data_IF_434378926234
#
_entry.id   IF_434378926234
#
_cell.length_a   1.000
_cell.length_b   1.000
_cell.length_c   1.000
_cell.angle_alpha   90.00
_cell.angle_beta   90.00
_cell.angle_gamma   90.00
#
_symmetry.space_group_name_H-M   'P 1'
#
loop_
_entity.id
_entity.type
_entity.pdbx_description
1 polymer ?
#
# COMPACT_ATOMS: atom_id res chain seq x y z
N UNK A 1 -47.21 12.49 4.80
CA UNK A 1 -47.18 11.46 4.57
C UNK A 1 -46.77 11.05 2.65
N UNK A 2 -45.69 10.90 2.99
CA UNK A 2 -45.07 10.69 1.31
C UNK A 2 -43.74 9.41 1.58
N UNK A 3 -44.11 8.38 1.35
CA UNK A 3 -43.35 6.91 2.00
C UNK A 3 -42.09 6.81 0.53
N UNK A 4 -40.74 7.67 1.78
CA UNK A 4 -39.22 7.90 1.56
C UNK A 4 -38.78 6.06 1.19
N UNK A 5 -39.21 5.04 0.35
CA UNK A 5 -38.54 3.93 0.47
C UNK A 5 -37.78 4.60 -0.75
N UNK A 6 -36.54 3.79 -0.77
CA UNK A 6 -35.83 3.80 -1.72
C UNK A 6 -35.21 4.52 -2.47
N UNK A 7 -34.06 5.40 -2.26
CA UNK A 7 -32.63 5.78 -2.42
C UNK A 7 -31.52 5.56 -1.85
N UNK A 8 -30.85 4.10 -1.86
CA UNK A 8 -29.29 4.05 -1.94
C UNK A 8 -28.53 5.23 -1.27
N UNK A 9 -27.96 5.76 0.00
CA UNK A 9 -27.42 6.50 -0.01
C UNK A 9 -26.00 6.17 -0.93
N UNK A 10 -25.41 7.61 -1.78
CA UNK A 10 -24.28 7.97 -2.89
C UNK A 10 -23.54 8.34 -2.07
N UNK A 11 -22.33 7.45 -1.59
CA UNK A 11 -21.44 8.21 -0.86
C UNK A 11 -20.06 7.87 -1.90
N UNK A 12 -19.11 8.84 -1.33
CA UNK A 12 -17.55 9.20 -2.21
C UNK A 12 -16.79 8.88 -1.31
N UNK A 13 -15.70 8.05 -1.40
CA UNK A 13 -14.56 7.90 -0.69
C UNK A 13 -13.30 8.47 -1.54
N UNK A 14 -12.75 9.68 -0.86
CA UNK A 14 -11.80 10.02 -1.49
C UNK A 14 -10.65 9.40 -1.10
N UNK A 15 -10.37 8.65 -1.89
CA UNK A 15 -8.59 7.46 -1.63
C UNK A 15 -7.47 8.80 -0.70
N UNK A 16 -6.33 8.34 0.01
CA UNK A 16 -5.23 8.50 0.02
C UNK A 16 -4.58 8.17 -1.54
N UNK A 17 -3.44 9.31 -1.63
CA UNK A 17 -2.92 9.10 -3.11
C UNK A 17 -1.59 8.25 -3.01
N UNK A 18 -0.98 8.00 -1.84
CA UNK A 18 -0.15 6.99 -1.84
C UNK A 18 -0.50 5.56 -1.58
N UNK A 19 0.15 4.76 -2.38
CA UNK A 19 -0.31 3.12 -2.71
C UNK A 19 -0.28 2.77 -1.41
N UNK A 20 0.85 3.15 -0.51
CA UNK A 20 1.07 2.44 1.00
C UNK A 20 -0.21 2.67 1.94
N UNK A 21 -0.56 3.70 1.63
CA UNK A 21 -1.94 4.96 2.49
C UNK A 21 -3.32 4.24 1.62
N UNK A 22 -3.56 3.74 0.93
CA UNK A 22 -4.45 2.81 0.45
C UNK A 22 -4.57 1.90 0.65
N UNK A 23 -3.63 0.81 1.10
CA UNK A 23 -3.78 -0.16 1.47
C UNK A 23 -3.98 -0.34 2.94
N UNK A 24 -3.22 1.19 3.88
CA UNK A 24 -3.49 0.97 5.30
C UNK A 24 -4.84 1.62 5.68
N UNK A 25 -5.45 1.94 4.66
CA UNK A 25 -6.72 2.57 4.87
C UNK A 25 -7.89 1.61 4.80
N UNK A 26 -7.83 0.22 4.02
CA UNK A 26 -8.54 -0.73 3.80
C UNK A 26 -9.42 -1.26 4.88
N UNK A 27 -9.06 -1.14 6.64
CA UNK A 27 -10.14 -1.38 7.24
C UNK A 27 -11.40 -0.29 7.31
N UNK A 28 -11.06 0.92 6.93
CA UNK A 28 -12.18 2.20 6.78
C UNK A 28 -12.66 1.87 6.03
N UNK A 29 -12.51 1.25 5.32
CA UNK A 29 -13.47 1.36 3.77
C UNK A 29 -14.50 -0.45 3.76
N UNK A 30 -13.66 -1.45 4.72
CA UNK A 30 -14.39 -2.15 5.06
C UNK A 30 -15.18 -2.12 6.04
N UNK A 31 -14.94 -0.77 7.15
CA UNK A 31 -15.98 -0.38 7.93
C UNK A 31 -17.30 0.14 7.60
N UNK A 32 -16.80 1.02 6.76
CA UNK A 32 -17.98 2.03 6.37
C UNK A 32 -18.48 0.95 5.40
N UNK A 33 -18.22 -0.19 4.07
CA UNK A 33 -19.25 -0.69 3.79
C UNK A 33 -20.12 -1.54 4.82
N UNK A 34 -19.54 -1.77 6.05
CA UNK A 34 -20.34 -3.11 6.84
C UNK A 34 -21.16 -2.01 7.47
N UNK A 35 -21.48 -0.61 7.75
CA UNK A 35 -22.26 0.45 7.92
C UNK A 35 -23.13 0.55 6.73
N UNK A 36 -22.89 0.33 6.27
CA UNK A 36 -23.67 1.07 5.00
C UNK A 36 -23.71 -0.31 3.64
N UNK A 37 -24.59 -1.02 4.09
CA UNK A 37 -24.60 -2.45 2.91
C UNK A 37 -25.49 -1.92 1.65
N UNK A 38 -26.54 -1.31 1.77
CA UNK A 38 -27.35 -0.95 0.84
C UNK A 38 -26.55 0.51 -0.10
N UNK A 39 -25.49 1.39 0.58
CA UNK A 39 -25.14 2.50 0.01
C UNK A 39 -24.65 2.27 -1.42
N UNK A 40 -24.74 2.98 -2.31
CA UNK A 40 -23.41 3.01 -3.39
C UNK A 40 -22.59 3.71 -2.80
N UNK A 41 -21.52 3.02 -2.78
CA UNK A 41 -19.79 3.60 -2.61
C UNK A 41 -19.04 3.77 -3.36
N UNK A 42 -18.66 4.93 -3.74
CA UNK A 42 -18.12 5.11 -5.25
C UNK A 42 -16.49 5.46 -4.29
N UNK A 43 -15.25 5.38 -5.03
CA UNK A 43 -13.96 5.25 -4.35
C UNK A 43 -13.48 6.54 -5.72
N UNK A 44 -12.92 7.38 -5.05
CA UNK A 44 -12.80 9.08 -5.62
C UNK A 44 -10.89 8.79 -5.61
N UNK A 45 -10.18 8.79 -6.86
CA UNK A 45 -8.80 8.86 -6.60
C UNK A 45 -8.39 8.67 -7.94
N UNK A 46 -6.68 9.12 -8.01
CA UNK A 46 -5.96 8.52 -9.09
C UNK A 46 -6.22 7.36 -9.83
N UNK A 47 -6.35 7.67 -11.43
CA UNK A 47 -6.77 6.74 -12.40
C UNK A 47 -6.02 5.24 -12.29
N UNK A 48 -4.57 5.29 -11.78
CA UNK A 48 -3.95 4.29 -11.07
C UNK A 48 -3.66 4.01 -10.27
N UNK A 49 -4.53 4.75 -9.23
CA UNK A 49 -4.43 4.62 -7.67
C UNK A 49 -5.94 3.09 -7.31
N UNK A 50 -7.15 3.52 -7.95
CA UNK A 50 -8.17 3.08 -8.04
C UNK A 50 -8.19 1.53 -8.06
N UNK A 51 -7.30 1.34 -8.92
CA UNK A 51 -6.83 -0.48 -9.54
C UNK A 51 -6.95 -1.27 -8.16
N UNK A 52 -5.71 -0.18 -6.91
CA UNK A 52 -5.55 -0.99 -5.99
C UNK A 52 -6.61 -1.82 -5.28
N UNK A 53 -7.82 -1.27 -5.12
CA UNK A 53 -9.14 -1.50 -4.28
C UNK A 53 -9.96 -1.76 -5.93
N UNK A 54 -9.76 -2.40 -6.78
CA UNK A 54 -11.08 -2.96 -7.74
C UNK A 54 -11.68 -3.79 -7.42
N UNK A 55 -11.04 -5.09 -7.42
CA UNK A 55 -11.88 -6.28 -7.02
C UNK A 55 -12.07 -6.20 -5.66
N UNK A 56 -12.29 -5.40 -4.66
CA UNK A 56 -12.38 -5.19 -3.08
C UNK A 56 -13.75 -5.00 -3.39
N UNK A 57 -14.95 -6.01 -2.06
CA UNK A 57 -16.09 -6.07 -2.50
C UNK A 57 -16.95 -4.48 -1.33
N UNK A 58 -16.01 -3.29 -1.20
CA UNK A 58 -16.30 -2.41 -0.37
C UNK A 58 -17.24 -1.03 -1.57
N UNK A 59 -16.18 -1.29 -2.79
CA UNK A 59 -16.58 -0.44 -3.91
C UNK A 59 -17.85 -0.78 -5.04
N UNK A 60 -18.73 0.24 -5.19
CA UNK A 60 -19.41 -0.41 -6.11
C UNK A 60 -19.21 0.56 -7.88
N UNK A 61 -18.49 1.66 -7.48
CA UNK A 61 -17.88 2.40 -8.67
C UNK A 61 -16.82 3.16 -8.06
N UNK A 62 -16.09 3.63 -9.66
CA UNK A 62 -14.67 4.25 -9.36
C UNK A 62 -15.18 5.75 -10.23
N UNK A 63 -14.69 6.07 -9.65
CA UNK A 63 -14.56 8.05 -10.31
C UNK A 63 -13.27 8.59 -10.50
N UNK A 64 -12.20 8.48 -11.25
CA UNK A 64 -10.75 8.53 -11.54
C UNK A 64 -10.67 10.73 -11.59
N UNK A 65 -9.85 10.96 -10.89
CA UNK A 65 -9.10 12.46 -11.01
C UNK A 65 -8.65 12.11 -12.06
N UNK A 66 -7.87 13.23 -12.28
CA UNK A 66 -6.97 13.79 -13.37
C UNK A 66 -5.77 13.56 -12.57
N UNK A 67 -4.56 12.78 -13.73
CA UNK A 67 -3.48 13.30 -12.91
C UNK A 67 -3.14 14.64 -12.34
N UNK A 68 -2.16 14.72 -10.90
CA UNK A 68 -1.46 15.66 -10.11
C UNK A 68 -1.23 16.71 -10.93
N UNK A 69 -0.57 16.65 -11.73
CA UNK A 69 0.11 17.67 -12.59
C UNK A 69 -1.20 18.37 -13.55
N UNK A 70 -1.87 17.65 -14.12
CA UNK A 70 -3.11 18.06 -15.11
C UNK A 70 -4.44 18.89 -13.71
N UNK A 71 -4.41 18.42 -12.79
CA UNK A 71 -5.59 19.25 -11.47
C UNK A 71 -4.54 20.37 -11.48
N UNK A 72 -3.50 20.92 -11.68
CA UNK A 72 -3.40 22.17 -11.49
C UNK A 72 -3.99 23.26 -12.46
N UNK A 73 -4.53 22.72 -13.66
CA UNK A 73 -4.59 23.43 -15.05
C UNK A 73 -6.42 23.48 -14.39
N UNK A 74 -6.57 24.72 -13.93
CA UNK A 74 -8.38 25.14 -14.02
C UNK A 74 -9.60 24.45 -14.54
N UNK A 75 -9.36 24.14 -16.07
CA UNK A 75 -10.19 22.92 -16.77
C UNK A 75 -10.24 21.77 -16.35
N UNK A 76 -8.90 21.36 -15.66
CA UNK A 76 -9.14 19.95 -15.51
C UNK A 76 -9.80 19.41 -14.24
N UNK A 77 -9.37 20.40 -13.29
CA UNK A 77 -10.27 21.03 -11.81
C UNK A 77 -11.68 20.92 -12.20
N UNK A 78 -12.13 21.90 -12.93
CA UNK A 78 -13.66 22.32 -13.00
C UNK A 78 -14.09 21.17 -13.29
N UNK A 79 -13.61 19.93 -14.54
CA UNK A 79 -14.37 18.99 -15.02
C UNK A 79 -14.71 17.96 -13.86
N UNK A 80 -13.07 17.68 -13.38
CA UNK A 80 -13.22 16.54 -11.82
C UNK A 80 -14.71 16.75 -10.89
N UNK A 81 -15.02 18.29 -10.57
CA UNK A 81 -15.92 19.13 -9.91
C UNK A 81 -17.41 18.84 -10.69
N UNK A 82 -17.35 19.14 -11.59
CA UNK A 82 -18.57 18.59 -12.59
C UNK A 82 -19.02 17.35 -12.29
N UNK A 83 -17.82 16.51 -12.95
CA UNK A 83 -18.19 14.87 -12.70
C UNK A 83 -18.67 14.57 -11.30
N UNK A 84 -18.43 15.14 -10.40
CA UNK A 84 -18.75 15.17 -8.73
C UNK A 84 -20.25 15.28 -8.39
N UNK A 85 -20.45 16.33 -8.93
CA UNK A 85 -21.68 17.07 -9.07
C UNK A 85 -22.82 16.46 -10.40
N UNK A 86 -22.58 16.06 -11.08
CA UNK A 86 -23.10 15.17 -11.56
C UNK A 86 -23.45 13.84 -11.23
N UNK A 87 -22.49 13.06 -10.52
CA UNK A 87 -23.19 11.68 -9.10
C UNK A 87 -23.35 11.88 -8.26
N UNK A 88 -24.16 13.49 -7.61
CA UNK A 88 -24.94 13.32 -6.78
C UNK A 88 -24.85 13.14 -5.36
N UNK A 89 -23.63 13.07 -5.03
CA UNK A 89 -23.06 12.12 -3.38
C UNK A 89 -23.36 13.34 -2.85
N UNK A 90 -24.48 12.32 -1.87
CA UNK A 90 -24.65 12.59 -0.63
C UNK A 90 -23.90 13.11 0.87
N UNK A 91 -23.41 12.25 0.81
CA UNK A 91 -21.88 12.10 1.76
C UNK A 91 -20.63 11.77 1.10
N UNK A 92 -19.48 12.55 1.57
CA UNK A 92 -18.32 12.30 1.19
C UNK A 92 -17.04 12.26 2.04
N UNK A 93 -16.40 11.09 2.07
CA UNK A 93 -14.99 11.05 3.34
C UNK A 93 -13.71 11.10 2.90
N UNK A 94 -12.94 12.30 2.78
CA UNK A 94 -11.88 12.72 2.64
C UNK A 94 -10.97 12.11 3.46
N UNK A 95 -10.14 11.04 2.93
CA UNK A 95 -8.76 10.84 3.70
C UNK A 95 -7.73 10.99 3.23
N UNK A 96 -8.04 12.03 2.16
CA UNK A 96 -6.87 13.19 1.63
C UNK A 96 -6.91 14.13 2.83
N UNK A 97 -5.71 14.85 3.05
CA UNK A 97 -5.77 16.44 4.17
C UNK A 97 -5.58 18.01 2.98
N UNK A 98 -5.23 17.92 1.58
CA UNK A 98 -5.14 18.95 1.13
C UNK A 98 -6.55 19.43 1.41
N UNK A 99 -6.45 21.08 0.92
CA UNK A 99 -7.49 22.20 0.75
C UNK A 99 -8.04 21.94 -0.27
N UNK A 100 -7.25 21.45 -2.03
CA UNK A 100 -7.80 21.13 -3.08
C UNK A 100 -8.44 20.27 -3.10
N UNK A 101 -8.33 19.11 -2.43
CA UNK A 101 -9.28 18.45 -2.21
C UNK A 101 -10.59 18.78 -1.45
N UNK A 102 -10.57 19.58 -0.47
CA UNK A 102 -12.29 19.73 0.16
C UNK A 102 -12.59 20.45 -1.08
N UNK A 103 -11.74 21.43 -1.55
CA UNK A 103 -12.73 22.25 -2.76
C UNK A 103 -13.60 21.78 -3.95
N UNK A 104 -12.29 20.73 -4.02
CA UNK A 104 -13.25 19.91 -5.42
C UNK A 104 -14.66 18.90 -4.60
N UNK A 105 -15.02 18.67 -3.35
CA UNK A 105 -15.75 18.29 -2.88
C UNK A 105 -17.02 19.10 -2.53
N UNK A 106 -16.55 19.94 -2.40
CA UNK A 106 -17.64 21.30 -2.11
C UNK A 106 -17.87 22.34 -3.39
N UNK A 107 -17.15 22.38 -4.53
CA UNK A 107 -17.43 22.63 -5.79
C UNK A 107 -18.20 21.45 -6.55
N UNK A 108 -17.96 20.32 -6.06
CA UNK A 108 -19.15 19.02 -6.73
C UNK A 108 -20.22 19.11 -5.75
N UNK A 109 -20.32 19.73 -4.66
CA UNK A 109 -22.19 19.95 -4.40
C UNK A 109 -22.11 18.49 -3.98
N UNK A 110 -21.27 17.63 -3.19
CA UNK A 110 -21.09 16.87 -2.23
C UNK A 110 -21.63 17.08 -1.34
N UNK A 111 -22.58 16.56 -0.47
CA UNK A 111 -23.96 17.55 0.47
C UNK A 111 -23.09 17.37 1.60
N UNK A 112 -22.70 15.78 2.49
CA UNK A 112 -22.40 15.87 3.42
C UNK A 112 -20.53 15.57 3.09
N UNK A 113 -19.45 16.56 3.71
CA UNK A 113 -18.34 16.43 3.63
C UNK A 113 -17.64 16.40 4.96
N UNK A 114 -16.98 15.25 5.34
CA UNK A 114 -15.99 14.87 6.23
C UNK A 114 -14.92 14.65 5.88
N UNK A 115 -13.79 14.73 7.13
CA UNK A 115 -12.54 14.48 7.34
C UNK A 115 -12.05 15.47 8.12
N UNK A 116 -10.31 15.29 8.79
CA UNK A 116 -9.87 16.27 9.11
C UNK A 116 -9.46 17.54 9.09
N UNK A 117 -9.35 18.60 10.25
CA UNK A 117 -9.90 19.77 9.78
C UNK A 117 -7.98 19.71 9.77
N UNK A 118 -7.86 20.24 8.35
CA UNK A 118 -5.96 20.59 8.44
C UNK A 118 -6.14 20.99 7.18
N UNK A 119 -4.79 21.27 7.07
CA UNK A 119 -4.42 22.66 5.91
C UNK A 119 -5.43 23.56 5.53
N UNK A 120 -5.76 24.12 6.15
CA UNK A 120 -6.58 25.43 6.22
C UNK A 120 -8.67 25.05 5.90
N UNK A 121 -8.62 23.57 5.39
CA UNK A 121 -9.38 23.09 4.51
C UNK A 121 -11.22 23.59 5.89
N UNK A 122 -10.85 23.57 7.08
CA UNK A 122 -11.75 23.64 7.75
C UNK A 122 -13.79 24.34 7.30
N UNK A 123 -13.53 24.77 6.79
CA UNK A 123 -14.75 26.13 6.30
C UNK A 123 -15.41 25.15 5.09
N UNK A 124 -14.46 24.37 4.10
CA UNK A 124 -15.20 23.72 3.16
C UNK A 124 -15.41 22.21 3.86
N UNK A 125 -15.50 22.06 4.73
CA UNK A 125 -16.42 20.75 5.18
C UNK A 125 -17.51 20.87 6.04
N UNK A 126 -18.18 20.24 6.22
CA UNK A 126 -19.46 20.15 6.65
C UNK A 126 -19.38 19.55 8.21
N UNK A 127 -18.38 18.39 8.14
CA UNK A 127 -18.38 17.54 9.73
C UNK A 127 -16.37 18.02 9.46
N UNK A 128 -16.16 19.11 10.21
CA UNK A 128 -15.16 18.85 10.37
C UNK A 128 -14.20 17.94 11.53
N UNK A 129 -13.41 17.21 11.22
CA UNK A 129 -13.00 16.18 12.49
C UNK A 129 -11.07 16.60 12.90
N UNK A 130 -11.41 16.65 14.80
CA UNK A 130 -10.06 16.65 15.16
C UNK A 130 -9.13 15.62 14.85
N UNK A 131 -7.31 16.75 14.45
CA UNK A 131 -6.66 15.76 13.81
C UNK A 131 -6.20 14.99 15.03
N UNK A 132 -5.80 13.63 14.78
CA UNK A 132 -5.86 12.67 15.95
C UNK A 132 -4.09 13.43 16.40
N UNK A 133 -3.70 13.53 17.31
CA UNK A 133 -2.77 13.02 18.19
C UNK A 133 -2.15 11.86 19.01
N UNK A 134 -0.72 11.93 18.71
CA UNK A 134 0.06 10.74 19.74
C UNK A 134 -0.50 10.64 21.04
N UNK A 135 0.11 9.11 21.59
CA UNK A 135 -0.32 8.97 22.34
C UNK A 135 0.76 9.43 23.86
N UNK A 136 1.64 9.55 23.17
CA UNK A 136 3.18 10.27 23.79
C UNK A 136 3.75 11.41 23.03
N UNK A 137 3.95 12.44 24.36
CA UNK A 137 4.18 13.60 23.62
C UNK A 137 5.92 13.64 22.79
N UNK A 138 5.64 14.66 21.38
CA UNK A 138 6.85 14.00 20.42
C UNK A 138 7.02 12.54 19.45
N UNK A 139 5.31 11.74 20.08
CA UNK A 139 5.17 10.90 18.82
C UNK A 139 4.45 10.86 17.75
N UNK A 140 4.03 9.57 16.92
CA UNK A 140 3.72 9.93 15.79
C UNK A 140 2.38 9.16 15.39
N UNK A 141 1.69 9.49 14.83
CA UNK A 141 0.31 8.73 14.63
C UNK A 141 0.56 7.91 13.68
N UNK A 142 0.13 6.58 13.94
CA UNK A 142 0.89 5.32 12.39
C UNK A 142 -0.77 6.14 11.37
N UNK A 143 -0.52 5.40 10.12
CA UNK A 143 -1.02 5.89 9.37
C UNK A 143 -2.70 4.87 8.81
N UNK A 144 -2.22 3.74 9.34
CA UNK A 144 -3.48 2.99 9.82
C UNK A 144 -4.23 3.10 10.38
N UNK A 145 -3.85 3.44 12.00
CA UNK A 145 -4.13 4.18 12.65
C UNK A 145 -4.76 5.81 12.99
N UNK A 146 -4.21 6.47 11.80
CA UNK A 146 -4.47 7.66 11.54
C UNK A 146 -5.93 7.55 10.52
N UNK A 147 -6.26 6.82 9.59
CA UNK A 147 -7.60 6.29 8.91
C UNK A 147 -8.74 5.89 9.95
N UNK A 148 -8.39 4.68 10.89
CA UNK A 148 -9.15 3.91 11.68
C UNK A 148 -9.87 5.33 12.73
N UNK A 149 -8.91 6.31 13.51
CA UNK A 149 -9.81 7.65 14.02
C UNK A 149 -10.80 8.10 13.01
N UNK A 150 -10.84 7.79 11.67
CA UNK A 150 -11.78 8.96 11.08
C UNK A 150 -12.66 8.02 11.22
N UNK A 151 -12.57 6.99 10.99
CA UNK A 151 -13.78 5.85 11.03
C UNK A 151 -14.33 6.03 12.17
N UNK A 152 -13.71 5.86 13.54
CA UNK A 152 -14.12 6.23 15.10
C UNK A 152 -14.55 7.29 15.17
N UNK A 153 -14.15 8.76 14.62
CA UNK A 153 -14.55 9.51 14.34
C UNK A 153 -16.06 10.29 13.62
N UNK A 154 -16.55 8.74 13.30
CA UNK A 154 -18.10 9.41 12.57
C UNK A 154 -18.76 8.13 13.29
N UNK A 155 -18.32 7.66 14.25
CA UNK A 155 -19.25 6.54 14.79
C UNK A 155 -19.21 5.51 13.87
N UNK A 156 -18.31 4.84 12.91
CA UNK A 156 -18.33 3.54 12.18
C UNK A 156 -17.59 2.76 13.52
N UNK A 157 -18.39 1.42 13.46
CA UNK A 157 -17.50 0.07 14.14
C UNK A 157 -16.78 -0.55 13.71
N UNK A 158 -15.47 0.05 13.60
CA UNK A 158 -14.73 -1.25 13.26
C UNK A 158 -14.33 -1.94 14.08
N UNK A 159 -14.86 -3.53 13.31
CA UNK A 159 -14.48 -4.75 14.45
C UNK A 159 -13.21 -5.78 13.82
N UNK A 160 -12.29 -4.97 12.74
CA UNK A 160 -11.42 -5.88 12.51
C UNK A 160 -10.43 -4.28 11.73
N UNK A 161 -9.09 -4.45 12.16
CA UNK A 161 -8.08 -3.94 11.91
C UNK A 161 -7.06 -4.29 11.07
N UNK A 162 -7.15 -5.45 10.55
CA UNK A 162 -6.38 -6.30 9.36
C UNK A 162 -6.74 -5.60 8.15
N UNK A 163 -5.15 -5.01 7.25
CA UNK A 163 -5.18 -4.86 6.06
C UNK A 163 -5.35 -5.89 4.95
N UNK A 164 -6.26 -5.75 4.13
CA UNK A 164 -6.37 -6.61 2.88
C UNK A 164 -6.25 -6.13 1.89
N UNK A 165 -5.66 -6.71 0.64
CA UNK A 165 -6.15 -6.90 -1.12
C UNK A 165 -7.21 -7.95 -1.38
N UNK A 166 -7.65 -7.79 -2.35
CA UNK A 166 -8.43 -8.65 -3.25
C UNK A 166 -7.68 -9.13 -4.80
N UNK A 167 -7.63 -10.06 -5.40
CA UNK A 167 -7.01 -10.59 -6.38
C UNK A 167 -8.68 -10.97 -7.31
N UNK A 168 -8.79 -10.24 -8.48
CA UNK A 168 -9.79 -10.75 -9.45
C UNK A 168 -8.70 -11.20 -10.90
N UNK A 169 -9.98 -12.02 -11.30
CA UNK A 169 -9.31 -12.91 -12.29
C UNK A 169 -8.46 -12.80 -13.56
N UNK A 170 -8.47 -10.98 -13.94
CA UNK A 170 -7.09 -10.36 -14.73
C UNK A 170 -6.14 -10.24 -13.58
N UNK A 171 -5.97 -10.05 -12.60
CA UNK A 171 -4.47 -10.16 -11.52
C UNK A 171 -4.12 -11.28 -11.62
N UNK A 172 -4.49 -12.47 -11.47
CA UNK A 172 -4.18 -13.94 -11.60
C UNK A 172 -3.78 -14.00 -12.74
N UNK A 173 -4.48 -14.52 -13.71
CA UNK A 173 -4.19 -14.49 -14.99
C UNK A 173 -3.09 -13.75 -15.90
N UNK A 174 -2.93 -12.37 -15.32
CA UNK A 174 -1.59 -11.72 -15.58
C UNK A 174 -0.47 -11.80 -14.85
N UNK A 175 -0.27 -11.88 -13.54
CA UNK A 175 0.46 -13.19 -12.46
C UNK A 175 1.15 -14.14 -13.33
N UNK A 176 0.57 -15.34 -13.26
CA UNK A 176 0.25 -16.30 -13.96
C UNK A 176 1.35 -16.61 -15.66
N UNK A 177 0.62 -15.57 -16.55
CA UNK A 177 1.69 -15.31 -17.57
C UNK A 177 3.25 -14.71 -17.24
N UNK A 178 3.21 -14.04 -16.31
CA UNK A 178 4.28 -13.39 -16.11
C UNK A 178 5.16 -13.74 -15.59
N UNK A 179 5.14 -14.61 -14.90
CA UNK A 179 5.85 -15.84 -13.97
C UNK A 179 6.07 -17.31 -15.06
N UNK A 180 5.34 -17.80 -15.94
CA UNK A 180 5.13 -18.61 -16.98
C UNK A 180 5.99 -18.91 -17.73
N UNK A 181 6.25 -17.55 -18.03
CA UNK A 181 7.05 -16.93 -19.47
C UNK A 181 8.37 -16.58 -18.78
N UNK A 182 8.52 -16.55 -17.85
CA UNK A 182 9.83 -16.25 -17.19
C UNK A 182 10.56 -17.86 -16.51
N UNK A 183 9.63 -18.35 -16.72
CA UNK A 183 9.84 -20.17 -16.58
C UNK A 183 10.20 -20.75 -14.73
N UNK A 184 8.95 -19.50 -14.09
CA UNK A 184 9.30 -19.93 -13.03
C UNK A 184 7.03 -20.64 -12.86
N UNK A 185 7.59 -21.99 -12.28
CA UNK A 185 6.62 -22.86 -12.01
C UNK A 185 6.20 -22.69 -10.62
N UNK A 186 4.93 -23.32 -10.06
CA UNK A 186 3.99 -23.35 -8.94
C UNK A 186 4.92 -23.51 -7.81
N UNK A 187 5.81 -24.71 -8.08
CA UNK A 187 6.99 -24.91 -7.23
C UNK A 187 8.02 -24.52 -6.67
N UNK A 188 8.14 -23.27 -7.25
CA UNK A 188 9.40 -22.49 -7.35
C UNK A 188 9.21 -21.52 -5.81
N UNK A 189 10.01 -21.17 -5.42
CA UNK A 189 10.35 -20.57 -4.12
C UNK A 189 10.84 -18.86 -4.46
N UNK A 190 9.63 -18.37 -4.47
CA UNK A 190 9.58 -17.11 -5.19
C UNK A 190 10.50 -16.18 -3.57
N UNK A 191 11.16 -15.03 -4.25
CA UNK A 191 11.43 -13.89 -3.42
C UNK A 191 11.45 -12.34 -4.29
N UNK A 192 9.91 -11.55 -3.52
CA UNK A 192 9.84 -10.50 -4.12
C UNK A 192 10.63 -9.35 -3.08
N UNK A 193 11.48 -8.64 -3.91
CA UNK A 193 12.32 -7.18 -3.44
C UNK A 193 12.18 -6.16 -4.11
N UNK A 194 11.42 -5.09 -3.54
CA UNK A 194 11.80 -3.54 -3.51
C UNK A 194 12.48 -2.53 -3.31
N UNK A 195 13.25 -2.37 -3.91
CA UNK A 195 14.69 -1.28 -3.50
C UNK A 195 14.38 0.32 -3.88
N UNK A 196 12.94 0.28 -4.31
CA UNK A 196 12.60 1.56 -4.86
C UNK A 196 11.60 2.24 -3.70
N UNK A 197 12.03 3.84 -3.68
CA UNK A 197 11.13 4.62 -2.82
C UNK A 197 10.30 5.73 -3.08
N UNK A 198 8.89 5.76 -3.38
CA UNK A 198 8.38 7.15 -4.34
C UNK A 198 8.76 8.33 -3.13
N UNK A 199 8.91 8.22 -2.09
CA UNK A 199 9.07 8.70 -0.83
C UNK A 199 10.23 9.62 -1.07
N UNK A 200 11.67 9.47 -1.38
CA UNK A 200 12.56 9.33 -1.72
C UNK A 200 13.98 8.72 -1.60
N UNK A 201 15.26 8.70 -2.47
CA UNK A 201 16.15 7.85 -2.07
C UNK A 201 16.74 7.86 -0.40
N UNK A 202 16.31 8.57 0.32
CA UNK A 202 16.69 8.19 1.66
C UNK A 202 16.34 6.93 2.82
N UNK A 203 15.37 7.00 2.11
CA UNK A 203 14.54 5.59 2.51
C UNK A 203 15.31 4.21 1.16
N UNK A 204 15.98 4.41 0.25
CA UNK A 204 16.64 3.06 -0.19
C UNK A 204 17.79 2.54 0.49
N UNK A 205 17.31 1.19 0.43
CA UNK A 205 18.36 -0.08 0.89
C UNK A 205 19.00 0.15 0.02
N UNK A 206 20.62 -0.24 0.31
CA UNK A 206 22.01 0.53 -0.76
C UNK A 206 22.15 -0.96 -1.61
N UNK A 207 22.13 -0.84 -2.86
CA UNK A 207 22.09 -1.54 -3.93
C UNK A 207 23.12 -2.81 -4.13
N UNK A 208 24.06 -3.11 -3.47
CA UNK A 208 25.10 -4.07 -2.49
C UNK A 208 24.43 -4.80 -1.89
N UNK A 209 23.71 -4.08 -0.54
CA UNK A 209 23.09 -5.12 -0.09
C UNK A 209 21.76 -5.99 -0.86
N UNK A 210 21.08 -5.08 -0.92
CA UNK A 210 20.38 -6.22 -1.95
C UNK A 210 20.71 -6.88 -2.89
N UNK A 211 21.83 -6.72 -3.82
CA UNK A 211 22.55 -7.98 -4.09
C UNK A 211 23.04 -9.51 -3.63
N UNK A 212 23.68 -9.24 -2.52
CA UNK A 212 24.09 -9.61 -1.54
C UNK A 212 23.10 -10.47 -0.81
N UNK A 213 21.90 -9.96 -0.36
CA UNK A 213 20.30 -10.77 0.11
C UNK A 213 19.84 -11.95 -1.09
N UNK A 214 20.37 -11.46 -2.32
CA UNK A 214 19.58 -12.02 -3.16
C UNK A 214 19.91 -13.12 -3.61
N UNK A 215 21.36 -12.87 -3.80
CA UNK A 215 22.01 -14.27 -4.31
C UNK A 215 22.24 -15.06 -3.25
N UNK A 216 22.60 -14.65 -1.30
CA UNK A 216 22.28 -15.79 -0.45
C UNK A 216 20.79 -16.43 -0.48
N UNK A 217 20.10 -16.25 -0.82
CA UNK A 217 18.22 -16.66 -1.06
C UNK A 217 18.65 -17.48 -2.06
N UNK A 218 19.10 -17.16 -3.16
CA UNK A 218 19.24 -18.09 -4.60
C UNK A 218 19.89 -19.34 -3.84
N UNK A 219 21.50 -19.18 -4.05
CA UNK A 219 22.24 -20.26 -3.18
C UNK A 219 22.04 -20.91 -2.10
N UNK A 220 21.38 -20.63 -1.06
CA UNK A 220 20.81 -21.22 0.17
C UNK A 220 19.36 -21.88 0.10
N UNK A 221 18.12 -21.68 -0.47
CA UNK A 221 17.10 -21.14 -0.90
C UNK A 221 16.66 -21.36 -2.35
N UNK A 222 17.39 -22.14 -3.08
CA UNK A 222 17.25 -21.91 -4.25
C UNK A 222 15.69 -21.62 -4.82
N UNK A 223 15.93 -19.60 -4.39
CA UNK A 223 14.93 -19.00 -4.41
C UNK A 223 15.34 -18.01 -6.14
N UNK A 224 14.03 -18.07 -6.54
CA UNK A 224 13.80 -17.31 -7.83
C UNK A 224 13.74 -15.59 -7.40
N UNK A 225 14.01 -14.75 -7.68
CA UNK A 225 14.31 -13.19 -6.92
C UNK A 225 13.37 -12.44 -7.83
N UNK A 226 12.46 -11.61 -7.54
CA UNK A 226 11.80 -10.97 -8.15
C UNK A 226 12.12 -9.37 -8.06
N UNK A 227 13.11 -8.75 -9.07
CA UNK A 227 13.02 -7.08 -8.40
C UNK A 227 11.92 -6.53 -8.79
N UNK A 228 11.01 -5.66 -8.14
CA UNK A 228 10.28 -4.79 -8.37
C UNK A 228 10.91 -3.46 -8.39
N UNK A 229 10.62 -2.40 -9.75
CA UNK A 229 10.51 -1.03 -9.08
C UNK A 229 9.02 -0.44 -10.01
N UNK A 230 9.21 1.44 -9.81
CA UNK A 230 8.47 1.75 -10.24
C UNK A 230 8.51 2.70 -11.42
N UNK A 231 8.35 3.38 -11.97
CA UNK A 231 8.39 4.59 -13.08
C UNK A 231 9.19 5.30 -12.56
N UNK A 232 11.06 5.39 -13.42
CA UNK A 232 11.95 6.40 -12.82
C UNK A 232 12.80 5.87 -11.49
N UNK A 233 12.59 4.45 -11.27
CA UNK A 233 13.17 3.76 -10.63
C UNK A 233 14.17 2.77 -11.32
N UNK A 234 14.22 2.73 -12.58
CA UNK A 234 14.89 1.83 -13.57
C UNK A 234 16.71 1.44 -13.01
N UNK A 235 17.02 2.65 -12.93
CA UNK A 235 18.69 2.28 -12.92
C UNK A 235 18.95 2.10 -11.40
N UNK A 236 18.30 1.51 -9.93
CA UNK A 236 18.56 1.17 -8.87
C UNK A 236 18.25 -0.21 -9.23
N UNK A 237 17.39 -1.53 -10.00
CA UNK A 237 17.09 -2.48 -10.44
C UNK A 237 18.48 -2.84 -11.64
N UNK A 238 18.75 -2.22 -12.06
CA UNK A 238 20.01 -2.26 -13.04
C UNK A 238 21.22 -2.57 -12.03
N UNK A 239 21.15 -1.53 -11.35
CA UNK A 239 22.35 -1.54 -10.88
C UNK A 239 22.46 -3.19 -9.51
N UNK A 240 21.23 -3.17 -8.99
CA UNK A 240 21.09 -4.42 -8.19
C UNK A 240 21.51 -5.32 -9.18
N UNK A 241 20.89 -6.16 -10.44
CA UNK A 241 21.72 -6.70 -11.21
C UNK A 241 22.85 -6.84 -11.71
N UNK A 242 23.83 -5.76 -11.85
CA UNK A 242 24.90 -5.89 -11.85
C UNK A 242 26.34 -5.65 -10.83
N UNK A 243 25.28 -6.01 -9.70
CA UNK A 243 26.01 -7.04 -8.53
C UNK A 243 25.93 -7.83 -8.36
N UNK A 244 24.70 -8.40 -8.84
CA UNK A 244 23.95 -9.82 -8.22
C UNK A 244 25.45 -10.42 -9.35
N UNK A 245 25.38 -11.95 -8.25
CA UNK A 245 26.17 -13.24 -9.66
C UNK A 245 25.19 -14.14 -10.16
N UNK A 246 23.14 -14.32 -9.40
CA UNK A 246 22.69 -14.72 -10.12
C UNK A 246 21.54 -13.86 -11.05
N UNK A 247 20.90 -14.08 -11.83
CA UNK A 247 19.80 -13.01 -12.71
C UNK A 247 18.47 -13.65 -11.77
N UNK A 248 18.14 -12.16 -11.91
CA UNK A 248 16.93 -12.38 -11.07
C UNK A 248 15.68 -11.83 -11.97
N UNK A 249 14.90 -11.78 -12.43
CA UNK A 249 13.59 -11.24 -12.71
C UNK A 249 13.47 -10.31 -12.63
N UNK A 250 12.81 -9.26 -13.03
CA UNK A 250 13.16 -7.63 -13.35
C UNK A 250 11.35 -7.32 -13.45
N UNK A 251 10.49 -6.88 -12.84
CA UNK A 251 9.29 -5.90 -13.05
C UNK A 251 9.79 -4.48 -13.13
N UNK A 252 10.13 -4.09 -14.53
CA UNK A 252 10.45 -2.79 -14.63
C UNK A 252 9.50 -2.13 -15.88
N UNK A 253 8.80 -0.94 -15.89
CA UNK A 253 8.29 -0.34 -16.67
C UNK A 253 7.12 -0.55 -17.34
N UNK A 254 6.49 -0.20 -18.34
CA UNK A 254 5.26 0.33 -18.97
C UNK A 254 4.99 -1.35 -19.54
N UNK A 255 3.25 -2.13 -18.36
CA UNK A 255 3.17 -2.61 -18.37
C UNK A 255 2.45 -3.75 -17.53
N UNK A 256 3.09 -2.70 -16.02
CA UNK A 256 2.42 -3.38 -14.80
C UNK A 256 1.97 -2.23 -14.33
N UNK A 257 0.96 -2.10 -14.04
CA UNK A 257 -0.33 -1.60 -13.20
C UNK A 257 -0.10 -1.62 -11.53
N UNK A 258 -0.63 -0.52 -11.01
CA UNK A 258 -0.55 -0.78 -9.39
C UNK A 258 -2.11 -2.26 -9.32
N UNK A 259 -2.68 -2.44 -10.02
CA UNK A 259 -3.54 -3.68 -9.98
C UNK A 259 -3.22 -4.66 -10.28
N UNK A 260 -2.44 -4.92 -11.65
CA UNK A 260 -2.19 -6.25 -11.53
C UNK A 260 -0.47 -6.59 -10.12
N UNK A 261 -0.34 -5.54 -10.40
CA UNK A 261 1.09 -5.58 -9.33
C UNK A 261 0.36 -6.66 -8.19
N UNK A 262 -0.54 -6.69 -7.59
CA UNK A 262 -1.14 -7.06 -6.58
C UNK A 262 -1.00 -8.87 -6.73
N UNK A 263 -0.95 -9.51 -8.23
CA UNK A 263 -1.01 -10.77 -8.48
C UNK A 263 0.23 -11.02 -8.32
N UNK A 264 1.41 -10.25 -9.07
CA UNK A 264 2.34 -10.25 -8.85
C UNK A 264 2.82 -10.65 -8.10
N UNK A 265 2.61 -9.63 -6.64
CA UNK A 265 3.43 -9.77 -5.06
C UNK A 265 2.64 -11.00 -4.60
N UNK A 266 1.28 -11.19 -4.78
CA UNK A 266 0.72 -12.18 -3.94
C UNK A 266 1.47 -13.53 -4.73
N UNK A 267 2.16 -13.78 -5.28
CA UNK A 267 2.88 -15.23 -6.05
C UNK A 267 4.08 -14.90 -5.27
N UNK A 268 4.63 -14.29 -4.26
CA UNK A 268 6.05 -14.11 -3.43
C UNK A 268 5.92 -15.04 -2.19
N UNK A 269 6.93 -16.02 -1.79
CA UNK A 269 6.82 -16.85 -0.91
C UNK A 269 7.26 -15.83 0.05
N UNK A 270 8.30 -14.63 0.10
CA UNK A 270 8.59 -14.13 1.40
C UNK A 270 8.78 -12.54 0.08
N UNK A 271 8.53 -11.91 0.62
CA UNK A 271 8.66 -10.01 0.38
C UNK A 271 9.93 -9.47 1.42
N UNK A 272 10.91 -8.44 0.39
CA UNK A 272 11.70 -7.69 1.16
C UNK A 272 11.76 -6.39 0.64
N UNK A 273 12.02 -5.48 1.55
CA UNK A 273 11.74 -3.87 0.60
C UNK A 273 11.91 -3.33 1.51
N UNK A 274 12.15 -1.64 1.72
CA UNK A 274 11.61 -0.13 1.90
C UNK A 274 10.56 0.07 2.47
N UNK A 275 10.73 0.30 3.54
CA UNK A 275 9.29 1.49 3.89
C UNK A 275 8.28 2.29 2.91
N UNK A 276 7.75 1.47 2.01
CA UNK A 276 7.16 2.09 0.33
C UNK A 276 5.99 0.77 0.47
N UNK A 277 5.03 1.44 -0.75
CA UNK A 277 3.51 0.99 -1.47
C UNK A 277 3.89 -0.77 -1.38
N UNK A 278 4.71 -1.13 -2.33
CA UNK A 278 4.61 -2.87 -2.34
C UNK A 278 4.88 -3.36 -1.17
N UNK A 279 5.54 -3.04 -0.26
CA UNK A 279 5.54 -3.69 1.09
C UNK A 279 3.83 -3.91 1.94
N UNK A 280 3.56 -3.03 1.73
CA UNK A 280 1.94 -2.91 1.97
C UNK A 280 0.94 -4.05 1.27
N UNK A 281 1.19 -4.24 0.25
CA UNK A 281 0.39 -5.01 -0.60
C UNK A 281 1.04 -6.88 -0.06
N UNK A 282 2.03 -6.92 -0.14
CA UNK A 282 2.26 -8.26 0.52
C UNK A 282 1.77 -8.42 2.24
N UNK A 283 2.18 -6.95 2.96
CA UNK A 283 1.68 -7.04 4.32
C UNK A 283 0.20 -8.07 4.29
N UNK A 284 -0.82 -7.49 3.20
CA UNK A 284 -2.25 -7.17 3.09
C UNK A 284 -2.83 -8.70 2.51
N UNK A 285 -1.66 -9.65 1.68
CA UNK A 285 -1.67 -10.63 1.73
C UNK A 285 -1.09 -12.12 2.16
N UNK A 286 -0.82 -11.47 3.22
CA UNK A 286 -0.40 -12.10 4.31
C UNK A 286 1.19 -12.99 4.24
N UNK A 287 2.15 -12.48 3.28
CA UNK A 287 3.06 -12.51 3.14
C UNK A 287 4.14 -12.61 4.62
N UNK A 288 5.04 -13.95 4.19
CA UNK A 288 6.69 -12.86 5.27
C UNK A 288 7.46 -12.13 4.80
N UNK A 289 6.91 -10.76 5.28
CA UNK A 289 7.90 -9.31 4.87
C UNK A 289 8.67 -8.89 5.99
N UNK A 290 9.97 -8.39 5.47
CA UNK A 290 11.06 -7.84 5.82
C UNK A 290 10.99 -6.67 5.15
N UNK A 291 10.69 -5.54 6.40
CA UNK A 291 10.55 -4.04 5.93
C UNK A 291 11.77 -3.29 6.32
N UNK A 292 12.78 -2.62 5.38
CA UNK A 292 13.72 -2.29 5.98
C UNK A 292 13.50 -0.22 5.96
N UNK A 293 13.75 0.51 7.41
CA UNK A 293 13.59 1.33 7.68
C UNK A 293 14.97 2.32 7.99
N UNK A 294 14.71 3.68 8.12
CA UNK A 294 15.69 4.35 7.78
C UNK A 294 14.94 6.07 8.08
N UNK A 295 14.83 7.05 7.19
CA UNK A 295 14.65 7.84 7.26
C UNK A 295 13.23 8.44 7.72
N UNK A 296 12.35 7.50 7.99
CA UNK A 296 10.97 7.70 8.27
C UNK A 296 11.11 6.56 9.71
N UNK A 297 9.96 7.59 10.40
CA UNK A 297 9.66 6.49 12.06
C UNK A 297 8.80 5.06 11.44
N UNK A 298 9.68 4.50 11.98
CA UNK A 298 8.83 3.10 11.86
C UNK A 298 6.92 3.07 12.55
N UNK A 299 6.65 3.84 13.56
CA UNK A 299 5.67 3.91 13.95
C UNK A 299 5.05 4.34 12.97
N UNK A 300 5.02 5.08 11.60
CA UNK A 300 4.15 5.28 11.02
C UNK A 300 3.58 4.49 9.91
N UNK A 301 4.27 2.90 9.99
CA UNK A 301 3.78 1.90 9.53
C UNK A 301 3.61 0.69 10.96
N UNK A 302 3.60 0.93 11.58
CA UNK A 302 3.38 0.12 12.99
C UNK A 302 2.36 -1.25 13.05
N UNK A 303 2.73 -2.72 12.96
CA UNK A 303 2.43 -3.22 13.01
C UNK A 303 2.45 -4.21 13.70
N UNK A 304 1.16 -5.10 13.82
CA UNK A 304 1.43 -6.30 15.27
C UNK A 304 1.51 -7.46 14.09
N UNK A 305 1.20 -7.62 12.96
CA UNK A 305 1.19 -9.09 11.90
C UNK A 305 2.26 -9.89 12.19
N UNK A 306 2.32 -11.20 12.96
CA UNK A 306 3.49 -12.01 13.11
C UNK A 306 4.26 -12.41 12.18
N UNK A 307 4.05 -12.29 11.09
CA UNK A 307 4.49 -12.43 9.76
C UNK A 307 5.57 -11.16 9.12
N UNK A 308 5.41 -9.40 9.77
CA UNK A 308 6.29 -9.01 9.64
C UNK A 308 7.33 -8.75 10.33
N UNK A 309 8.69 -8.10 10.27
CA UNK A 309 9.55 -7.94 10.48
C UNK A 309 10.11 -6.49 10.03
N UNK A 310 10.04 -5.53 11.10
CA UNK A 310 10.47 -4.43 10.75
C UNK A 310 12.11 -4.11 11.48
N UNK A 311 12.40 -3.39 10.42
CA UNK A 311 14.19 -3.39 10.81
C UNK A 311 14.49 -2.36 10.65
N UNK A 312 14.74 -1.66 11.65
CA UNK A 312 15.32 -0.21 12.12
C UNK A 312 16.77 -0.19 12.43
N UNK A 313 17.94 0.26 11.93
CA UNK A 313 19.17 1.11 13.15
C UNK A 313 18.65 2.28 14.15
N UNK A 314 18.89 1.83 15.31
CA UNK A 314 18.99 3.38 15.95
C UNK A 314 20.42 4.33 15.61
N UNK A 315 20.08 5.01 15.00
CA UNK A 315 21.20 6.30 14.63
C UNK A 315 21.00 7.31 15.01
N UNK A 316 21.65 8.17 15.71
CA UNK A 316 21.49 9.74 15.65
C UNK A 316 20.98 10.50 15.35
N UNK A 317 21.12 10.48 14.35
CA UNK A 317 20.47 11.36 12.52
C UNK A 317 18.85 10.77 12.28
N UNK A 318 18.65 9.50 12.73
CA UNK A 318 17.37 9.04 12.72
C UNK A 318 16.19 8.69 13.58
N UNK A 319 15.02 9.17 13.24
CA UNK A 319 14.44 9.35 12.00
C UNK A 319 14.83 10.51 11.32
N UNK A 320 14.81 11.06 10.31
CA UNK A 320 15.12 12.46 9.81
C UNK A 320 14.18 13.29 8.88
N UNK A 321 13.66 12.25 8.99
CA UNK A 321 12.12 12.78 7.74
C UNK A 321 13.03 13.29 6.32
N UNK A 322 14.12 13.30 6.04
CA UNK A 322 14.60 13.62 4.73
C UNK A 322 13.88 12.75 3.39
N UNK A 323 14.16 13.44 2.28
CA UNK A 323 13.73 12.38 1.13
C UNK A 323 14.84 12.49 0.27
N UNK A 324 16.27 12.93 0.25
CA UNK A 324 17.76 12.50 0.16
C UNK A 324 18.57 13.03 1.60
N UNK A 325 18.93 12.06 1.33
CA UNK A 325 19.98 11.55 2.82
C UNK A 325 21.41 12.70 2.66
N UNK A 326 21.37 13.68 3.21
CA UNK A 326 22.24 15.25 3.57
C UNK A 326 23.99 14.46 3.96
N UNK A 327 23.96 13.01 4.73
CA UNK A 327 24.92 12.23 4.72
C UNK A 327 25.01 11.24 4.06
N UNK A 328 25.85 10.13 4.96
CA UNK A 328 26.24 8.56 4.30
C UNK A 328 25.25 7.37 4.50
N UNK A 329 24.11 7.57 4.80
CA UNK A 329 22.73 7.17 5.03
C UNK A 329 23.24 5.71 6.24
N UNK A 330 23.37 5.94 6.63
CA UNK A 330 23.93 5.13 8.05
C UNK A 330 23.27 4.38 8.58
N UNK A 331 21.55 4.70 8.52
CA UNK A 331 20.37 4.24 9.32
C UNK A 331 20.57 2.88 8.13
N UNK A 332 20.15 3.10 6.95
CA UNK A 332 20.41 1.90 5.65
C UNK A 332 21.73 0.81 6.35
N UNK A 333 22.60 1.87 5.90
CA UNK A 333 24.11 0.80 5.99
C UNK A 333 24.08 -0.43 7.23
N UNK A 334 23.73 0.47 8.19
CA UNK A 334 23.52 -0.49 9.41
C UNK A 334 22.66 -1.12 9.57
N UNK A 335 21.61 -1.56 8.79
CA UNK A 335 20.84 -3.12 8.27
C UNK A 335 21.00 -3.97 7.18
N UNK A 336 22.10 -4.61 7.97
CA UNK A 336 23.46 -5.29 7.40
C UNK A 336 22.50 -6.70 6.23
N UNK A 337 22.81 -7.07 5.08
CA UNK A 337 21.97 -8.40 4.45
C UNK A 337 21.83 -9.41 5.73
N UNK A 338 23.15 -9.91 6.36
CA UNK A 338 23.02 -10.85 7.30
C UNK A 338 21.89 -10.93 8.48
N UNK A 339 21.65 -9.42 8.57
CA UNK A 339 20.27 -8.75 9.72
C UNK A 339 19.40 -9.29 8.64
N UNK A 340 19.05 -8.72 7.89
CA UNK A 340 17.83 -9.31 6.81
C UNK A 340 17.37 -10.34 6.42
N UNK A 341 18.91 -11.50 6.49
CA UNK A 341 18.46 -12.74 5.83
C UNK A 341 17.83 -13.63 7.15
N UNK A 342 18.77 -13.00 8.21
CA UNK A 342 18.04 -14.00 9.63
C UNK A 342 16.58 -14.02 9.63
N UNK A 343 16.23 -13.17 9.90
CA UNK A 343 14.74 -12.52 9.87
C UNK A 343 14.06 -12.86 9.18
N UNK A 344 14.41 -12.97 7.87
CA UNK A 344 13.59 -13.77 6.54
C UNK A 344 13.79 -15.10 7.11
N UNK A 345 14.93 -15.65 7.22
CA UNK A 345 14.74 -17.03 7.89
C UNK A 345 14.11 -17.64 8.83
N UNK A 346 14.03 -16.52 9.95
CA UNK A 346 13.11 -17.01 10.82
C UNK A 346 11.43 -17.09 10.64
N UNK A 347 11.14 -15.97 9.74
CA UNK A 347 9.81 -15.73 9.36
C UNK A 347 9.77 -17.33 8.28
N UNK A 348 10.72 -17.84 7.64
CA UNK A 348 10.05 -19.03 6.70
C UNK A 348 10.36 -20.26 8.05
N UNK A 349 11.02 -20.48 8.67
CA UNK A 349 11.41 -21.86 9.89
C UNK A 349 10.15 -22.41 10.52
N UNK A 350 9.63 -20.63 11.06
CA UNK A 350 7.94 -20.45 12.39
C UNK A 350 6.99 -21.13 11.23
N UNK A 351 6.70 -21.62 10.34
CA UNK A 351 5.97 -22.32 9.28
C UNK A 351 6.38 -23.70 9.61
N UNK A 352 7.37 -24.29 9.80
CA UNK A 352 7.20 -25.68 9.84
C UNK A 352 7.39 -26.19 10.97
N UNK A 353 7.41 -25.58 12.46
CA UNK A 353 6.74 -25.75 13.44
C UNK A 353 5.35 -25.83 13.84
N UNK A 354 4.79 -25.69 13.21
CA UNK A 354 3.09 -25.80 13.15
C UNK A 354 2.46 -26.82 13.22
N UNK A 355 3.18 -27.73 11.83
CA UNK A 355 1.80 -28.57 11.75
C UNK A 355 2.52 -30.37 12.35
N UNK A 356 2.32 -30.90 12.81
CA UNK A 356 2.90 -31.93 13.65
C UNK A 356 2.15 -33.44 12.83
N UNK A 357 2.07 -33.19 12.21
CA UNK A 357 1.70 -34.32 10.93
C UNK A 357 2.11 -34.28 9.63
N UNK A 358 3.05 -34.63 9.08
CA UNK A 358 3.58 -35.25 7.83
C UNK A 358 3.70 -33.89 6.31
N UNK A 359 4.93 -34.09 6.49
CA UNK A 359 5.45 -33.28 4.69
C UNK A 359 4.12 -32.48 3.89
N UNK A 360 4.95 -31.37 3.53
CA UNK A 360 4.66 -30.59 2.98
C UNK A 360 3.07 -29.73 2.40
N UNK A 361 2.35 -29.43 3.94
CA UNK A 361 0.86 -28.86 3.13
C UNK A 361 1.94 -26.90 2.77
N UNK A 362 2.00 -27.01 2.22
CA UNK A 362 1.82 -25.30 2.04
C UNK A 362 0.42 -24.60 2.19
N UNK A 363 0.17 -23.91 3.18
CA UNK A 363 -1.12 -23.53 3.30
C UNK A 363 -1.57 -22.63 1.59
N UNK A 364 -3.26 -23.30 1.62
CA UNK A 364 -3.89 -22.99 0.37
C UNK A 364 -3.63 -21.59 -0.14
N UNK A 365 -3.12 -21.19 -1.31
CA UNK A 365 -2.80 -19.78 -1.78
C UNK A 365 -3.75 -19.53 -1.93
N UNK A 366 -3.87 -18.72 -2.68
CA UNK A 366 -4.76 -17.77 -2.92
C UNK A 366 -4.92 -18.14 -4.54
N UNK A 367 -5.54 -18.88 -5.03
CA UNK A 367 -5.51 -20.18 -5.94
C UNK A 367 -5.19 -18.61 -7.15
N UNK A 368 -3.91 -18.75 -8.04
CA UNK A 368 -3.92 -18.14 -9.57
C UNK A 368 -4.53 -18.70 -10.40
N UNK A 369 -4.70 -19.85 -9.94
CA UNK A 369 -5.96 -20.07 -11.47
C UNK A 369 -7.12 -19.87 -11.58
N UNK A 370 -7.50 -19.09 -12.34
CA UNK A 370 -9.13 -18.27 -12.08
C UNK A 370 -10.49 -19.06 -12.05
#
# INVERSE_FOLDING_TARGET
>A
MRTQADKAERIAVRLPNWVGDIVLATPFYRALRAAYPAARITAVGLGATLGIVADSPWFDAFLPLPPRRAQRRPASFWRAAMALRQARFDTGYLLTNSLSSAALFWLGRVGRRIGYARDGRRLLLTDPLPVPRPATPGGVVGIKEYYLNLARGVGLTVTETRVELFLGNDDRAFAARFYAERGVGDGDFVVGMNPGAAYGAAKCWRADYYAATADTLVREQGARVVLFSGPGEERIVEEITRLMHSTPLTVIGAGVTLQNLKGLIARCDLFVGNDSGPIQYAIAFDLPVVTIFGSTPVEYAATDYPRVRQLCAHVACAPCNHRTCPIDHRCMSAVTPEWVIREAEALLGGESERSPNGRGARRQRPSLRP
#
